data_IF_670605115648
#
_entry.id   IF_670605115648
#
_cell.length_a   1.000
_cell.length_b   1.000
_cell.length_c   1.000
_cell.angle_alpha   90.00
_cell.angle_beta   90.00
_cell.angle_gamma   90.00
#
_symmetry.space_group_name_H-M   'P 1'
#
loop_
_entity.id
_entity.type
_entity.pdbx_description
1 polymer ?
#
# COMPACT_ATOMS: atom_id res chain seq x y z
N UNK A 1 1.82 -8.51 -0.15
CA UNK A 1 1.70 -8.68 1.45
C UNK A 1 1.55 -10.44 1.23
N UNK A 2 2.02 -11.43 1.88
CA UNK A 2 1.53 -12.76 1.44
C UNK A 2 -0.16 -13.08 2.89
N UNK A 3 -0.93 -13.24 2.24
CA UNK A 3 -1.91 -13.69 2.79
C UNK A 3 -2.05 -15.52 3.28
N UNK A 4 -0.94 -16.49 2.76
CA UNK A 4 -0.84 -17.06 2.95
C UNK A 4 0.04 -17.36 4.30
N UNK A 5 0.47 -16.54 4.74
CA UNK A 5 1.30 -16.86 6.02
C UNK A 5 0.84 -16.32 6.93
N UNK A 6 -0.87 -16.49 6.78
CA UNK A 6 -1.47 -15.76 7.88
C UNK A 6 -1.21 -14.50 8.50
N UNK A 7 -0.18 -13.22 8.09
CA UNK A 7 0.65 -12.26 8.80
C UNK A 7 -0.32 -10.51 8.23
N UNK A 8 -1.26 -11.04 7.46
CA UNK A 8 -2.29 -9.95 6.85
C UNK A 8 -3.51 -10.45 8.25
N UNK A 9 -4.02 -11.50 8.22
CA UNK A 9 -5.11 -11.51 9.63
C UNK A 9 -4.37 -11.38 10.69
N UNK A 10 -3.44 -11.27 11.23
CA UNK A 10 -2.45 -11.09 12.64
C UNK A 10 -1.95 -9.30 12.50
N UNK A 11 -2.25 -9.14 11.58
CA UNK A 11 -2.09 -7.58 11.58
C UNK A 11 -3.17 -6.62 11.46
N UNK A 12 -4.27 -7.36 10.71
CA UNK A 12 -5.23 -6.70 10.90
C UNK A 12 -6.09 -6.54 12.08
N UNK A 13 -6.77 -5.53 12.18
CA UNK A 13 -7.72 -5.39 13.39
C UNK A 13 -9.04 -6.32 13.22
N UNK A 14 -9.67 -6.42 11.83
CA UNK A 14 -11.09 -7.16 11.71
C UNK A 14 -10.51 -7.85 10.38
N UNK A 15 -11.24 -9.44 9.76
CA UNK A 15 -11.61 -9.78 9.25
C UNK A 15 -12.94 -10.25 8.64
N UNK A 16 -13.11 -9.55 7.29
CA UNK A 16 -15.04 -9.70 6.99
C UNK A 16 -15.22 -10.39 5.80
N UNK A 17 -16.06 -11.43 5.55
CA UNK A 17 -16.62 -11.93 4.18
C UNK A 17 -16.63 -10.57 3.37
N UNK A 18 -15.92 -11.22 1.78
CA UNK A 18 -16.57 -10.33 1.07
C UNK A 18 -17.49 -11.69 0.23
N UNK A 19 -18.43 -11.18 -0.72
CA UNK A 19 -19.17 -11.47 -2.05
C UNK A 19 -18.13 -12.19 -3.12
N UNK A 20 -17.23 -11.47 -3.28
CA UNK A 20 -15.99 -12.31 -4.41
C UNK A 20 -15.31 -13.44 -3.84
N UNK A 21 -15.99 -14.15 -2.92
CA UNK A 21 -14.74 -15.31 -2.17
C UNK A 21 -13.65 -14.87 -1.80
N UNK A 22 -13.17 -13.60 -1.30
CA UNK A 22 -11.71 -13.17 -1.02
C UNK A 22 -12.45 -12.63 0.38
N UNK A 23 -11.26 -12.32 1.61
CA UNK A 23 -11.70 -11.45 2.47
C UNK A 23 -11.33 -10.27 2.56
N UNK A 24 -11.50 -9.10 3.09
CA UNK A 24 -11.55 -7.97 3.55
C UNK A 24 -10.72 -7.88 4.70
N UNK A 25 -9.36 -7.63 4.75
CA UNK A 25 -8.61 -7.13 5.66
C UNK A 25 -8.70 -5.71 6.10
N UNK A 26 -9.20 -5.63 7.45
CA UNK A 26 -9.31 -3.92 7.83
C UNK A 26 -8.61 -3.88 8.88
N UNK A 27 -7.55 -2.94 8.72
CA UNK A 27 -6.64 -2.34 9.45
C UNK A 27 -7.40 -1.10 10.16
N UNK A 28 -6.58 -0.04 10.72
CA UNK A 28 -6.76 1.02 11.08
C UNK A 28 -7.69 2.04 10.32
N UNK A 29 -7.31 2.41 9.19
CA UNK A 29 -7.44 3.57 8.37
C UNK A 29 -7.47 3.73 6.77
N UNK A 30 -7.43 1.75 6.46
CA UNK A 30 -7.02 1.36 5.14
C UNK A 30 -7.17 0.06 5.25
N UNK A 31 -7.88 -0.75 4.16
CA UNK A 31 -8.20 -1.91 4.14
C UNK A 31 -7.77 -2.55 2.54
N UNK A 32 -7.46 -3.80 2.91
CA UNK A 32 -7.31 -4.73 1.42
C UNK A 32 -8.41 -5.82 0.86
N UNK A 33 -7.94 -6.09 -0.21
CA UNK A 33 -8.39 -7.03 -0.62
C UNK A 33 -7.93 -7.54 -1.84
N UNK A 34 -8.08 -8.49 -2.17
CA UNK A 34 -7.54 -9.47 -3.66
C UNK A 34 -7.37 -8.31 -4.71
N UNK A 35 -8.54 -7.68 -4.93
CA UNK A 35 -9.17 -7.13 -5.74
C UNK A 35 -8.44 -5.26 -5.71
N UNK A 36 -8.04 -5.04 -4.94
CA UNK A 36 -7.32 -3.68 -4.76
C UNK A 36 -6.94 -3.39 -3.21
N UNK A 37 -6.44 -1.86 -2.52
CA UNK A 37 -6.51 -0.96 -1.27
C UNK A 37 -7.66 -0.12 -1.08
N UNK A 38 -7.89 0.04 0.36
CA UNK A 38 -8.72 1.31 0.81
C UNK A 38 -7.66 2.05 1.68
N UNK A 39 -7.54 3.21 0.87
CA UNK A 39 -6.55 3.99 2.74
C UNK A 39 -8.01 5.53 2.57
N UNK A 40 -7.38 5.82 4.01
CA UNK A 40 -8.16 7.49 4.29
C UNK A 40 -6.79 8.20 4.82
N UNK A 41 -6.35 8.96 3.21
CA UNK A 41 -5.89 9.89 3.90
C UNK A 41 -6.07 10.64 2.70
N UNK A 42 -6.16 12.01 3.32
CA UNK A 42 -6.21 13.40 2.56
C UNK A 42 -7.71 13.05 2.07
N UNK A 43 -8.70 12.28 2.63
CA UNK A 43 -10.30 11.45 1.73
C UNK A 43 -9.69 10.24 1.52
N UNK A 44 -11.01 9.10 0.46
CA UNK A 44 -10.53 8.43 0.29
C UNK A 44 -9.66 7.91 -0.85
N UNK A 45 -8.65 7.40 -0.74
CA UNK A 45 -8.28 6.45 -1.89
C UNK A 45 -8.61 5.33 -2.16
N UNK A 46 -8.77 4.74 -3.31
CA UNK A 46 -9.14 3.17 -3.98
C UNK A 46 -7.61 3.16 -4.79
N UNK A 47 -7.29 1.68 -4.73
CA UNK A 47 -6.00 1.34 -5.37
C UNK A 47 -7.02 -0.20 -6.35
N UNK A 48 -7.31 0.21 -7.68
CA UNK A 48 -7.72 -1.23 -8.35
C UNK A 48 -6.51 -1.68 -8.96
N UNK A 49 -6.53 -2.80 -8.91
CA UNK A 49 -5.28 -3.95 -9.06
C UNK A 49 -5.42 -4.59 -10.42
N UNK A 50 -6.75 -5.08 -10.65
CA UNK A 50 -7.18 -5.11 -12.27
C UNK A 50 -6.46 -4.08 -13.16
N UNK A 51 -7.10 -2.23 -12.90
CA UNK A 51 -7.07 -1.71 -13.61
C UNK A 51 -5.21 -1.21 -13.63
N UNK A 52 -4.63 -1.15 -12.48
CA UNK A 52 -3.82 -0.85 -12.12
C UNK A 52 -3.51 1.27 -11.56
N UNK A 53 -4.84 1.45 -11.66
CA UNK A 53 -5.41 2.51 -11.16
C UNK A 53 -5.72 3.45 -10.09
N UNK A 54 -5.15 4.22 -9.48
CA UNK A 54 -5.42 5.12 -8.00
C UNK A 54 -6.86 5.53 -8.28
N UNK A 55 -7.53 5.71 -7.44
CA UNK A 55 -9.16 6.83 -7.53
C UNK A 55 -9.00 7.54 -6.38
N UNK A 56 -9.27 8.86 -6.80
CA UNK A 56 -10.19 10.01 -5.23
C UNK A 56 -11.32 9.26 -4.83
N UNK A 57 -11.82 9.39 -4.12
CA UNK A 57 -13.12 9.68 -3.67
C UNK A 57 -13.74 10.21 -2.57
N UNK A 58 -14.74 11.23 -2.21
CA UNK A 58 -15.73 11.68 -1.26
C UNK A 58 -16.03 10.71 -0.32
N UNK A 59 -16.29 9.36 -0.73
CA UNK A 59 -17.22 8.77 0.49
C UNK A 59 -16.55 7.29 0.49
N UNK A 60 -16.16 6.26 1.48
CA UNK A 60 -15.21 5.19 1.40
C UNK A 60 -15.99 4.35 0.38
N UNK A 61 -15.14 4.05 -0.51
CA UNK A 61 -15.12 3.17 -1.51
C UNK A 61 -15.42 1.98 -0.79
N UNK A 62 -15.94 0.69 -1.94
CA UNK A 62 -16.66 -0.57 -1.37
C UNK A 62 -16.13 -1.43 -2.56
N UNK A 63 -15.07 -2.89 -1.78
CA UNK A 63 -14.89 -3.74 -2.49
C UNK A 63 -15.67 -4.49 -3.44
N UNK A 64 -17.20 -5.10 -3.31
CA UNK A 64 -17.95 -5.20 -3.56
C UNK A 64 -18.85 -3.91 -4.95
N UNK A 65 -18.44 -3.09 -4.72
CA UNK A 65 -19.51 -2.08 -5.61
C UNK A 65 -17.89 -1.53 -7.00
N UNK A 66 -18.87 -1.41 -8.00
CA UNK A 66 -18.16 0.13 -8.96
C UNK A 66 -17.78 0.95 -8.28
N UNK A 67 -16.38 1.13 -8.56
CA UNK A 67 -15.41 2.25 -8.39
C UNK A 67 -15.89 3.57 -8.18
N UNK A 68 -16.74 4.75 -7.49
CA UNK A 68 -16.78 5.87 -8.29
C UNK A 68 -16.01 6.95 -7.44
N UNK A 69 -14.97 7.40 -8.76
CA UNK A 69 -13.61 8.51 -8.37
C UNK A 69 -12.91 9.05 -9.27
N UNK A 70 -12.54 10.11 -9.15
CA UNK A 70 -11.41 10.76 -9.60
C UNK A 70 -9.77 9.93 -9.75
N UNK A 71 -9.59 9.77 -11.20
CA UNK A 71 -8.75 8.69 -11.16
C UNK A 71 -7.38 9.84 -10.70
N UNK A 72 -6.56 9.39 -10.23
CA UNK A 72 -5.20 9.47 -9.36
C UNK A 72 -3.84 9.42 -10.24
N UNK A 73 -2.76 10.58 -10.55
CA UNK A 73 -1.45 9.72 -10.97
C UNK A 73 -0.96 8.92 -10.00
N UNK A 74 -0.49 8.03 -10.56
CA UNK A 74 0.20 6.58 -10.31
C UNK A 74 1.27 7.33 -8.87
N UNK A 75 2.02 7.75 -9.51
CA UNK A 75 2.95 8.35 -8.18
C UNK A 75 2.16 8.85 -6.96
N UNK A 76 1.65 10.07 -7.28
CA UNK A 76 0.62 10.55 -5.75
C UNK A 76 -0.37 9.78 -4.88
N UNK A 77 -0.91 8.25 -5.58
CA UNK A 77 -1.57 7.38 -5.25
C UNK A 77 -0.71 6.24 -4.76
N UNK A 78 0.74 6.01 -5.11
CA UNK A 78 1.69 5.43 -4.22
C UNK A 78 2.07 6.16 -3.35
N UNK A 79 2.75 7.37 -3.65
CA UNK A 79 3.11 7.89 -2.04
C UNK A 79 2.09 8.04 -1.19
N UNK A 80 0.89 8.27 -1.07
CA UNK A 80 -0.28 8.29 -0.16
C UNK A 80 -0.47 6.97 0.42
N UNK A 81 -0.15 5.64 -0.03
CA UNK A 81 0.33 4.49 0.80
C UNK A 81 1.41 4.33 1.23
N UNK A 82 2.68 4.72 0.96
CA UNK A 82 3.78 3.81 1.28
C UNK A 82 3.80 3.74 2.63
N UNK A 83 3.80 5.26 3.45
CA UNK A 83 3.82 4.80 5.25
C UNK A 83 3.10 3.58 5.44
N UNK A 84 1.92 3.56 5.05
CA UNK A 84 1.05 2.03 5.77
C UNK A 84 1.74 1.16 5.49
N UNK A 85 2.32 0.86 3.77
CA UNK A 85 3.25 -0.05 3.74
C UNK A 85 4.18 0.07 4.44
N UNK A 86 5.06 0.43 4.79
CA UNK A 86 6.03 0.73 5.91
C UNK A 86 6.05 0.67 6.88
N UNK A 87 4.56 0.98 7.70
CA UNK A 87 4.37 0.50 8.86
C UNK A 87 4.64 -1.26 8.91
N UNK A 88 3.09 -1.80 7.87
CA UNK A 88 3.21 -3.39 7.63
C UNK A 88 4.57 -3.93 7.90
N UNK A 89 5.33 -3.43 6.75
CA UNK A 89 6.54 -4.26 6.78
C UNK A 89 7.39 -3.62 7.70
N UNK A 90 7.49 -3.15 8.85
CA UNK A 90 8.55 -3.12 10.24
C UNK A 90 7.38 -4.13 11.34
N UNK A 91 6.68 -4.00 11.20
CA UNK A 91 5.80 -4.85 11.85
C UNK A 91 6.51 -6.56 11.33
N UNK A 92 6.31 -6.50 9.58
CA UNK A 92 6.59 -8.12 9.75
C UNK A 92 8.00 -8.41 10.48
N UNK A 93 9.26 -7.30 9.91
CA UNK A 93 10.41 -7.57 10.08
C UNK A 93 10.57 -7.75 11.79
N UNK A 94 9.88 -6.89 12.68
CA UNK A 94 9.90 -7.09 14.21
C UNK A 94 9.40 -8.72 14.51
N UNK A 95 8.38 -8.91 13.70
CA UNK A 95 7.74 -10.61 14.06
C UNK A 95 8.65 -11.39 13.87
N UNK A 96 9.14 -11.74 12.82
CA UNK A 96 9.47 -12.45 11.53
C UNK A 96 10.90 -12.55 11.60
N UNK A 97 11.56 -11.50 11.96
CA UNK A 97 12.98 -11.10 11.79
C UNK A 97 13.42 -10.50 10.36
N UNK A 98 14.54 -9.29 10.53
CA UNK A 98 15.11 -8.59 9.03
C UNK A 98 15.29 -9.74 8.10
N UNK A 99 16.23 -10.96 8.25
CA UNK A 99 15.67 -11.45 7.03
C UNK A 99 14.45 -12.25 6.58
N UNK A 100 13.65 -12.05 6.52
CA UNK A 100 12.35 -12.76 6.50
C UNK A 100 12.17 -12.56 5.06
N UNK A 101 12.02 -11.06 4.87
CA UNK A 101 11.89 -10.39 3.18
C UNK A 101 12.23 -11.45 2.01
N UNK A 102 13.89 -11.10 2.83
CA UNK A 102 15.26 -11.62 1.27
C UNK A 102 14.83 -12.90 1.38
N UNK A 103 14.90 -14.04 2.46
CA UNK A 103 14.68 -15.81 2.24
C UNK A 103 12.89 -15.49 1.61
N UNK A 104 12.07 -14.82 1.69
CA UNK A 104 11.14 -15.37 0.74
C UNK A 104 11.12 -14.95 -0.70
N UNK A 105 11.94 -13.84 -0.43
CA UNK A 105 12.33 -13.64 -2.29
C UNK A 105 13.48 -13.60 -2.78
N UNK A 106 14.48 -14.94 -2.02
CA UNK A 106 15.58 -15.71 -2.58
C UNK A 106 15.08 -16.67 -3.15
N UNK A 107 13.87 -17.23 -3.53
CA UNK A 107 13.53 -18.29 -3.99
C UNK A 107 13.82 -18.08 -5.75
N UNK A 108 13.73 -19.26 -6.33
CA UNK A 108 13.17 -19.02 -7.81
C UNK A 108 12.30 -18.18 -8.68
N UNK A 109 11.84 -17.00 -8.28
CA UNK A 109 11.09 -15.74 -9.26
C UNK A 109 11.27 -15.94 -10.20
N UNK A 110 10.44 -15.62 -11.40
CA UNK A 110 9.99 -15.41 -12.11
C UNK A 110 10.83 -13.82 -12.67
N UNK A 111 11.78 -14.02 -13.74
CA UNK A 111 12.76 -12.18 -14.43
C UNK A 111 11.33 -11.52 -13.76
N UNK A 112 10.29 -11.32 -14.16
CA UNK A 112 9.38 -10.29 -14.05
C UNK A 112 8.97 -9.82 -12.62
N UNK A 113 9.05 -10.76 -11.62
CA UNK A 113 8.53 -10.43 -10.66
C UNK A 113 10.10 -10.11 -9.81
N UNK A 114 11.16 -10.63 -10.09
CA UNK A 114 12.72 -9.85 -9.40
C UNK A 114 12.98 -8.78 -9.97
N UNK A 115 12.35 -8.02 -10.97
CA UNK A 115 12.66 -6.63 -10.85
C UNK A 115 10.98 -5.56 -10.17
N UNK A 116 10.31 -6.71 -10.38
CA UNK A 116 8.79 -5.53 -9.79
C UNK A 116 9.52 -5.64 -7.94
N UNK A 117 10.00 -6.95 -7.48
CA UNK A 117 10.81 -6.70 -6.43
C UNK A 117 11.76 -5.96 -6.34
N UNK A 118 12.63 -5.57 -7.05
CA UNK A 118 13.66 -4.79 -6.84
C UNK A 118 13.19 -3.09 -7.02
N UNK A 119 12.26 -2.95 -7.70
CA UNK A 119 11.80 -1.63 -8.19
C UNK A 119 10.78 -1.27 -6.56
N UNK A 120 9.99 -2.11 -5.96
CA UNK A 120 9.48 -2.06 -4.70
C UNK A 120 10.57 -1.99 -3.74
N UNK A 121 11.81 -2.58 -3.30
CA UNK A 121 12.74 -2.39 -2.50
C UNK A 121 13.33 -1.30 -2.95
N UNK A 122 13.68 -0.88 -4.25
CA UNK A 122 13.87 0.89 -4.43
C UNK A 122 12.96 2.04 -3.29
N UNK A 123 11.47 1.90 -3.57
CA UNK A 123 10.68 2.63 -3.64
C UNK A 123 10.26 2.69 -1.75
N UNK A 124 10.24 1.48 -1.71
CA UNK A 124 10.03 1.51 0.15
C UNK A 124 11.37 1.77 0.90
N UNK A 125 12.63 2.22 0.39
CA UNK A 125 13.51 2.52 0.88
C UNK A 125 13.50 3.88 1.12
N UNK A 126 12.98 4.61 0.19
CA UNK A 126 13.21 5.95 -0.01
C UNK A 126 12.06 6.59 0.87
N UNK A 127 12.60 7.96 1.54
CA UNK A 127 11.69 8.82 2.41
C UNK A 127 10.89 9.66 2.01
N UNK A 128 9.83 9.04 2.01
CA UNK A 128 8.60 10.03 1.33
C UNK A 128 8.36 11.38 1.63
N UNK A 129 9.21 11.89 2.57
CA UNK A 129 9.06 13.75 2.27
C UNK A 129 10.42 13.93 1.74
N UNK A 130 11.17 13.43 1.06
CA UNK A 130 12.39 13.40 -0.35
C UNK A 130 11.58 13.52 -1.32
N UNK A 131 10.52 12.51 -1.54
CA UNK A 131 9.84 12.56 -2.85
C UNK A 131 8.75 13.21 -3.13
N UNK A 132 8.23 14.11 -1.84
CA UNK A 132 7.68 15.51 -1.49
C UNK A 132 8.03 16.54 -2.03
N UNK A 133 9.57 17.09 -1.62
CA UNK A 133 10.24 17.75 -1.89
C UNK A 133 11.19 17.56 -3.29
N UNK A 134 11.36 16.66 -4.67
CA UNK A 134 11.15 16.62 -5.74
C UNK A 134 10.36 16.60 -6.54
N UNK A 135 8.64 16.71 -5.92
CA UNK A 135 7.62 17.38 -6.67
C UNK A 135 7.11 18.80 -6.32
N UNK A 136 7.85 19.28 -4.94
CA UNK A 136 7.49 20.81 -5.14
C UNK A 136 8.82 21.62 -6.15
N UNK A 137 7.82 22.81 -6.79
CA UNK A 137 8.69 23.48 -7.69
C UNK A 137 10.10 23.96 -6.45
N UNK A 138 10.91 24.58 -6.88
CA UNK A 138 12.48 25.00 -6.10
C UNK A 138 11.86 26.29 -5.79
N UNK A 139 11.45 26.52 -4.56
CA UNK A 139 10.97 27.58 -3.70
C UNK A 139 10.10 27.57 -2.49
N UNK A 140 9.40 26.67 -2.07
CA UNK A 140 8.17 26.83 -0.89
C UNK A 140 9.38 26.22 0.37
N UNK A 141 10.29 26.45 1.05
CA UNK A 141 10.20 26.18 2.51
C UNK A 141 9.36 26.14 3.31
N UNK A 142 9.12 24.88 3.70
CA UNK A 142 8.49 24.75 4.68
C UNK A 142 8.97 24.74 6.06
N UNK A 143 8.58 25.44 6.54
CA UNK A 143 9.50 25.89 8.26
C UNK A 143 7.96 24.79 8.85
N UNK A 144 8.72 23.47 9.46
CA UNK A 144 8.30 22.95 10.59
C UNK A 144 8.87 23.63 11.87
N UNK A 145 7.83 24.06 12.41
CA UNK A 145 7.97 24.60 13.93
C UNK A 145 7.71 23.27 14.53
N UNK A 146 8.42 23.29 15.61
CA UNK A 146 8.22 22.06 16.91
C UNK A 146 7.46 22.14 18.11
#
# INVERSE_FOLDING_TARGET
>A
MDAASGDLYAYAHNKMPCSRGSSIYQMRDWSVHSMGLICHQEGWLYYDRPGQVFYRSEHEPDFEHPISGVPVQRSEGLLAVQGRIREYEQWIQSRRGPHHREALLSGKLPARVRRETEAWKQWISRDPLEHQRMLLPEGHSVVILR
#
